data_IF_453549110366
#
_entry.id   IF_453549110366
#
_cell.length_a   1.000
_cell.length_b   1.000
_cell.length_c   1.000
_cell.angle_alpha   90.00
_cell.angle_beta   90.00
_cell.angle_gamma   90.00
#
_symmetry.space_group_name_H-M   'P 1'
#
loop_
_entity.id
_entity.type
_entity.pdbx_description
1 polymer ?
#
# COMPACT_ATOMS: atom_id res chain seq x y z
N UNK A 1 108.89 -43.25 -59.87
CA UNK A 1 109.65 -44.01 -60.26
C UNK A 1 108.62 -45.31 -59.82
N UNK A 2 108.01 -46.35 -60.59
CA UNK A 2 107.19 -47.84 -60.65
C UNK A 2 106.05 -47.83 -59.28
N UNK A 3 104.85 -48.53 -59.78
CA UNK A 3 104.15 -49.42 -60.63
C UNK A 3 102.85 -49.59 -60.51
N UNK A 4 102.22 -49.98 -61.74
CA UNK A 4 100.99 -50.55 -61.82
C UNK A 4 100.01 -50.97 -60.53
N UNK A 5 99.18 -51.56 -60.32
CA UNK A 5 97.87 -52.77 -60.50
C UNK A 5 96.55 -52.46 -60.06
N UNK A 6 95.60 -52.57 -61.21
CA UNK A 6 94.30 -52.07 -60.75
C UNK A 6 94.05 -53.87 -60.14
N UNK A 7 92.67 -53.83 -59.57
CA UNK A 7 91.78 -54.81 -58.83
C UNK A 7 90.50 -53.91 -58.98
N UNK A 8 89.32 -54.95 -59.42
CA UNK A 8 87.85 -54.50 -59.00
C UNK A 8 87.28 -55.07 -58.08
N UNK A 9 86.96 -54.70 -57.06
CA UNK A 9 85.75 -55.45 -56.10
C UNK A 9 84.52 -54.70 -55.82
N UNK A 10 83.41 -54.86 -55.99
CA UNK A 10 81.94 -54.99 -56.03
C UNK A 10 81.98 -54.93 -54.54
N UNK A 11 81.56 -54.30 -53.62
CA UNK A 11 80.91 -54.34 -52.65
C UNK A 11 79.75 -53.35 -52.22
N UNK A 12 78.53 -53.64 -52.35
CA UNK A 12 77.71 -53.75 -51.41
C UNK A 12 77.31 -52.71 -50.68
N UNK A 13 76.62 -51.49 -51.08
CA UNK A 13 76.30 -50.33 -49.57
C UNK A 13 74.86 -51.34 -48.75
N UNK A 14 75.24 -51.82 -47.72
CA UNK A 14 73.92 -52.50 -47.04
C UNK A 14 73.49 -50.86 -46.43
N UNK A 15 72.26 -50.39 -46.44
CA UNK A 15 71.33 -49.82 -46.24
C UNK A 15 70.66 -50.37 -44.86
N UNK A 16 71.48 -50.16 -43.97
CA UNK A 16 70.35 -50.20 -42.42
C UNK A 16 69.19 -49.42 -42.81
N UNK A 17 68.25 -49.90 -42.92
CA UNK A 17 66.97 -49.23 -42.86
C UNK A 17 66.39 -49.05 -41.42
N UNK A 18 66.96 -48.28 -41.22
CA UNK A 18 66.13 -47.91 -39.77
C UNK A 18 64.99 -47.50 -39.87
N UNK A 19 63.81 -48.67 -39.89
CA UNK A 19 62.42 -48.38 -39.90
C UNK A 19 62.00 -47.60 -37.84
N UNK A 20 62.00 -46.66 -39.29
CA UNK A 20 60.97 -45.06 -38.17
C UNK A 20 59.68 -46.10 -38.01
N UNK A 21 59.29 -46.68 -36.60
CA UNK A 21 58.28 -46.87 -35.68
C UNK A 21 57.24 -45.66 -36.13
N UNK A 22 56.38 -45.63 -36.71
CA UNK A 22 55.22 -44.38 -37.19
C UNK A 22 54.74 -44.19 -35.33
N UNK A 23 55.23 -43.38 -35.05
CA UNK A 23 54.70 -43.14 -33.64
C UNK A 23 53.09 -42.54 -33.92
N UNK A 24 52.19 -43.50 -33.01
CA UNK A 24 50.62 -43.29 -32.90
C UNK A 24 50.71 -42.02 -32.28
N UNK A 25 49.88 -40.72 -33.41
CA UNK A 25 49.69 -39.44 -32.97
C UNK A 25 48.16 -39.29 -32.92
N UNK A 26 47.53 -38.46 -32.47
CA UNK A 26 45.61 -38.30 -32.22
C UNK A 26 46.24 -36.49 -32.03
N UNK A 27 45.21 -36.23 -33.01
CA UNK A 27 45.04 -34.82 -33.38
C UNK A 27 43.62 -34.54 -33.21
N UNK A 28 43.43 -34.53 -31.39
CA UNK A 28 42.34 -33.93 -31.26
C UNK A 28 41.18 -32.32 -31.33
N UNK A 29 40.17 -32.34 -31.38
CA UNK A 29 39.82 -31.06 -31.93
C UNK A 29 38.49 -30.64 -31.35
N UNK A 30 38.56 -29.02 -30.85
CA UNK A 30 37.31 -29.12 -29.94
C UNK A 30 36.67 -27.94 -30.70
N UNK A 31 35.14 -28.01 -30.99
CA UNK A 31 34.20 -26.82 -31.44
C UNK A 31 33.51 -26.22 -30.50
N UNK A 32 33.34 -24.79 -30.89
CA UNK A 32 34.20 -24.02 -30.43
C UNK A 32 36.05 -24.14 -30.48
N UNK A 33 36.43 -23.67 -31.20
CA UNK A 33 38.13 -24.20 -30.74
C UNK A 33 38.96 -23.55 -29.69
N UNK A 34 37.95 -22.50 -29.01
CA UNK A 34 38.37 -21.93 -27.92
C UNK A 34 37.27 -22.23 -26.70
N UNK A 35 37.58 -21.88 -25.46
CA UNK A 35 37.05 -22.01 -24.29
C UNK A 35 35.62 -21.74 -24.43
N UNK A 36 34.94 -22.33 -23.37
CA UNK A 36 33.29 -22.09 -23.16
C UNK A 36 33.20 -21.24 -21.80
N UNK A 37 32.92 -19.83 -21.86
CA UNK A 37 32.60 -18.78 -20.77
C UNK A 37 30.85 -18.94 -20.72
N UNK A 38 30.60 -19.14 -19.89
CA UNK A 38 29.34 -19.34 -19.57
C UNK A 38 28.48 -18.03 -18.90
N UNK A 39 29.36 -16.96 -18.62
CA UNK A 39 29.05 -15.50 -18.33
C UNK A 39 28.48 -15.85 -17.08
N UNK A 40 27.64 -14.63 -16.93
CA UNK A 40 27.62 -14.52 -15.27
C UNK A 40 25.89 -15.48 -15.25
N UNK A 41 25.75 -16.37 -14.01
CA UNK A 41 24.79 -17.20 -13.74
C UNK A 41 24.29 -16.65 -12.23
N UNK A 42 23.49 -16.56 -12.16
CA UNK A 42 22.98 -16.58 -10.33
C UNK A 42 22.58 -17.90 -9.93
N UNK A 43 23.19 -17.63 -8.80
CA UNK A 43 23.61 -18.87 -8.14
C UNK A 43 22.35 -20.14 -7.59
N UNK A 44 22.77 -21.35 -7.79
CA UNK A 44 22.02 -22.62 -8.04
C UNK A 44 21.27 -22.52 -9.19
N UNK A 45 21.48 -21.42 -10.23
CA UNK A 45 21.01 -21.71 -11.32
C UNK A 45 21.70 -22.43 -12.43
N UNK A 46 21.24 -23.29 -13.67
CA UNK A 46 22.25 -23.92 -14.44
C UNK A 46 21.96 -23.55 -15.97
N UNK A 47 23.23 -23.39 -16.46
CA UNK A 47 23.24 -22.99 -17.95
C UNK A 47 24.32 -24.57 -18.51
N UNK A 48 24.14 -24.63 -19.92
CA UNK A 48 24.41 -25.61 -20.64
C UNK A 48 25.16 -25.05 -21.84
N UNK A 49 25.96 -25.30 -22.50
CA UNK A 49 27.00 -25.02 -23.79
C UNK A 49 27.11 -26.35 -24.57
N UNK A 50 26.78 -26.73 -25.88
CA UNK A 50 26.99 -27.78 -26.64
C UNK A 50 28.80 -27.51 -27.16
N UNK A 51 29.49 -28.62 -26.77
CA UNK A 51 30.65 -28.70 -27.55
C UNK A 51 30.93 -29.99 -28.36
N UNK A 52 31.71 -29.89 -29.82
CA UNK A 52 31.66 -31.20 -30.71
C UNK A 52 33.53 -31.35 -30.37
N UNK A 53 33.54 -32.43 -30.03
CA UNK A 53 35.06 -33.43 -29.80
C UNK A 53 35.43 -34.01 -31.48
N UNK A 54 36.09 -33.51 -32.18
CA UNK A 54 36.81 -34.52 -33.34
C UNK A 54 38.19 -35.02 -33.41
N UNK A 55 37.99 -36.51 -33.56
CA UNK A 55 39.26 -36.83 -33.74
C UNK A 55 39.28 -36.81 -35.41
N UNK A 56 40.88 -35.45 -35.35
CA UNK A 56 40.47 -35.36 -36.86
C UNK A 56 41.03 -36.51 -38.17
N UNK A 57 41.52 -35.70 -39.43
CA UNK A 57 42.04 -36.54 -40.85
C UNK A 57 43.37 -37.19 -40.28
N UNK A 58 44.00 -36.02 -39.68
CA UNK A 58 45.16 -36.45 -39.02
C UNK A 58 46.09 -37.22 -38.22
N UNK A 59 44.87 -37.24 -37.70
CA UNK A 59 45.50 -38.86 -36.49
C UNK A 59 45.66 -40.71 -37.05
N UNK A 60 46.59 -41.12 -36.33
CA UNK A 60 46.61 -42.26 -37.04
C UNK A 60 46.20 -43.53 -36.91
N UNK A 61 45.05 -42.93 -36.32
CA UNK A 61 43.45 -43.79 -36.51
C UNK A 61 42.69 -43.65 -34.78
N UNK A 62 42.04 -45.03 -34.48
CA UNK A 62 41.01 -44.66 -33.66
C UNK A 62 41.15 -44.20 -32.33
N UNK A 63 40.87 -42.91 -31.64
CA UNK A 63 41.34 -42.44 -30.20
C UNK A 63 40.17 -43.64 -29.38
N UNK A 64 40.90 -44.04 -28.99
CA UNK A 64 40.44 -44.33 -27.43
C UNK A 64 41.08 -43.41 -25.92
N UNK A 65 39.96 -43.07 -25.30
CA UNK A 65 40.72 -42.55 -23.72
C UNK A 65 39.77 -41.92 -23.20
N UNK A 66 39.96 -41.25 -21.72
CA UNK A 66 39.10 -40.69 -20.89
C UNK A 66 38.82 -39.56 -21.26
N UNK A 67 37.74 -38.56 -20.56
CA UNK A 67 37.16 -37.67 -20.90
C UNK A 67 36.91 -36.97 -19.39
N UNK A 68 37.29 -36.03 -18.76
CA UNK A 68 37.09 -35.52 -17.63
C UNK A 68 37.12 -34.29 -16.97
N UNK A 69 36.03 -33.70 -16.49
CA UNK A 69 36.46 -32.40 -15.77
C UNK A 69 37.48 -32.39 -14.53
N UNK A 70 38.18 -31.54 -14.42
CA UNK A 70 39.68 -31.59 -13.65
C UNK A 70 38.88 -30.75 -12.21
N UNK A 71 38.64 -31.34 -11.06
CA UNK A 71 38.71 -30.31 -9.82
C UNK A 71 37.79 -29.08 -9.92
N UNK A 72 36.89 -29.44 -10.70
CA UNK A 72 35.69 -28.00 -10.89
C UNK A 72 34.46 -28.61 -10.39
N UNK A 73 33.87 -28.71 -9.37
CA UNK A 73 32.85 -29.44 -8.51
C UNK A 73 31.71 -28.74 -9.32
N UNK A 74 31.80 -27.37 -9.66
CA UNK A 74 30.52 -26.51 -10.55
C UNK A 74 30.17 -26.67 -11.62
N UNK A 75 31.41 -27.07 -12.63
CA UNK A 75 31.00 -27.96 -13.78
C UNK A 75 31.09 -29.61 -14.18
N UNK A 76 30.13 -29.76 -14.89
CA UNK A 76 29.49 -30.85 -15.55
C UNK A 76 29.47 -31.36 -16.75
N UNK A 77 29.34 -32.47 -16.90
CA UNK A 77 29.08 -33.00 -18.71
C UNK A 77 27.74 -33.62 -18.52
N UNK A 78 27.23 -34.03 -19.66
CA UNK A 78 26.16 -35.13 -19.91
C UNK A 78 26.64 -36.38 -20.78
N UNK A 79 28.09 -36.59 -20.48
CA UNK A 79 28.87 -37.58 -20.73
C UNK A 79 29.31 -38.13 -19.82
N UNK A 80 29.37 -39.97 -19.88
CA UNK A 80 30.34 -40.83 -19.38
C UNK A 80 30.42 -41.78 -19.90
N UNK A 81 31.86 -42.63 -19.41
CA UNK A 81 32.29 -43.45 -19.85
C UNK A 81 33.72 -43.17 -20.91
N UNK A 82 34.52 -44.48 -21.34
CA UNK A 82 35.38 -44.21 -22.65
C UNK A 82 34.92 -43.66 -23.83
N UNK A 83 36.03 -42.38 -24.35
CA UNK A 83 35.51 -41.65 -25.14
C UNK A 83 36.01 -42.58 -26.29
N UNK A 84 35.39 -43.02 -27.17
CA UNK A 84 35.92 -43.74 -28.93
C UNK A 84 35.49 -42.50 -29.91
N UNK A 85 36.36 -42.21 -30.32
CA UNK A 85 36.00 -41.78 -31.75
C UNK A 85 36.87 -42.45 -32.79
N UNK A 86 36.44 -42.82 -34.01
CA UNK A 86 37.27 -43.29 -35.19
C UNK A 86 37.79 -41.83 -36.10
N UNK A 87 38.70 -41.96 -37.05
CA UNK A 87 39.32 -41.13 -37.82
C UNK A 87 37.75 -40.32 -38.39
N UNK A 88 38.37 -39.22 -38.51
CA UNK A 88 37.21 -38.22 -38.79
C UNK A 88 35.91 -38.35 -38.32
N UNK A 89 35.73 -39.13 -37.26
CA UNK A 89 34.45 -38.97 -36.04
C UNK A 89 34.34 -37.83 -35.61
N UNK A 90 33.28 -37.23 -34.73
CA UNK A 90 33.16 -36.47 -33.75
C UNK A 90 32.27 -36.95 -32.90
N UNK A 91 31.96 -36.33 -31.17
CA UNK A 91 30.68 -36.91 -30.24
C UNK A 91 30.67 -35.50 -29.73
N UNK A 92 29.29 -34.85 -29.84
CA UNK A 92 28.56 -34.22 -28.86
C UNK A 92 28.30 -34.18 -27.81
N UNK A 93 28.63 -33.10 -26.61
CA UNK A 93 28.38 -33.28 -25.43
C UNK A 93 28.11 -31.57 -25.10
N UNK A 94 26.69 -32.01 -24.20
CA UNK A 94 26.87 -30.45 -23.06
C UNK A 94 27.84 -30.36 -21.59
N UNK A 95 28.15 -29.25 -21.37
CA UNK A 95 28.91 -28.98 -20.69
C UNK A 95 28.03 -27.92 -19.73
N UNK A 96 27.47 -28.12 -18.82
CA UNK A 96 26.93 -27.61 -17.73
C UNK A 96 27.51 -26.84 -16.48
N UNK A 97 27.37 -25.36 -16.43
CA UNK A 97 27.70 -24.86 -15.14
C UNK A 97 27.00 -24.42 -14.23
N UNK A 98 26.74 -24.78 -13.21
CA UNK A 98 25.93 -24.42 -11.44
C UNK A 98 26.96 -23.30 -10.38
N UNK A 99 27.05 -22.49 -10.32
CA UNK A 99 27.95 -21.62 -9.60
C UNK A 99 27.08 -21.61 -8.27
N UNK A 100 27.68 -22.12 -6.71
CA UNK A 100 27.48 -21.99 -5.98
C UNK A 100 27.04 -21.02 -4.93
N UNK A 101 28.43 -19.14 -5.23
CA UNK A 101 28.78 -18.61 -4.27
C UNK A 101 28.79 -17.76 -5.62
N UNK A 102 29.06 -16.15 -5.20
CA UNK A 102 29.14 -15.20 -5.93
C UNK A 102 30.74 -14.82 -6.11
N UNK A 103 31.32 -15.13 -7.21
CA UNK A 103 32.80 -15.37 -6.97
C UNK A 103 32.82 -15.55 -9.22
N UNK A 104 34.06 -15.84 -8.96
CA UNK A 104 34.80 -16.25 -10.82
C UNK A 104 35.12 -17.80 -10.49
N UNK A 105 34.80 -18.80 -11.43
CA UNK A 105 34.79 -20.04 -11.55
C UNK A 105 35.71 -20.30 -12.69
N UNK A 106 36.93 -20.90 -12.75
CA UNK A 106 37.32 -22.09 -13.64
C UNK A 106 37.62 -23.17 -13.76
N UNK A 107 37.87 -23.39 -14.73
CA UNK A 107 37.61 -25.23 -14.60
C UNK A 107 38.25 -25.87 -15.93
N UNK A 108 38.59 -27.10 -16.15
CA UNK A 108 38.86 -27.97 -17.61
C UNK A 108 38.32 -29.14 -18.02
N UNK A 109 38.12 -28.86 -18.86
CA UNK A 109 37.47 -30.49 -19.25
C UNK A 109 38.97 -31.06 -20.10
N UNK A 110 39.15 -32.37 -19.97
CA UNK A 110 40.86 -32.72 -20.40
C UNK A 110 40.35 -34.44 -21.67
N UNK A 111 40.86 -34.32 -22.09
CA UNK A 111 40.50 -35.43 -22.99
C UNK A 111 41.86 -36.08 -23.53
N UNK A 112 42.45 -37.11 -22.63
CA UNK A 112 43.64 -37.59 -22.78
C UNK A 112 43.41 -39.31 -22.67
N UNK A 113 44.83 -39.83 -23.62
CA UNK A 113 45.21 -41.32 -23.44
C UNK A 113 46.38 -41.03 -23.29
N UNK A 114 46.83 -42.50 -23.68
CA UNK A 114 48.55 -42.78 -23.12
C UNK A 114 49.22 -41.83 -24.42
N UNK A 115 48.71 -41.40 -25.18
CA UNK A 115 49.89 -40.79 -26.10
C UNK A 115 49.33 -39.13 -26.86
N UNK A 116 48.40 -38.62 -25.82
CA UNK A 116 47.54 -37.49 -26.37
C UNK A 116 46.93 -37.08 -25.17
N UNK A 117 46.98 -35.84 -25.00
CA UNK A 117 46.75 -34.93 -23.83
C UNK A 117 45.85 -33.01 -24.61
N UNK A 118 44.56 -33.42 -24.80
CA UNK A 118 44.19 -32.22 -24.83
C UNK A 118 42.94 -31.52 -23.87
N UNK A 119 43.30 -29.92 -23.55
CA UNK A 119 42.40 -29.32 -22.63
C UNK A 119 41.47 -28.74 -23.52
N UNK A 120 40.51 -28.24 -22.62
CA UNK A 120 39.77 -27.17 -23.27
C UNK A 120 38.97 -26.22 -22.26
N UNK A 121 39.40 -25.47 -21.87
CA UNK A 121 39.02 -24.55 -20.40
C UNK A 121 37.42 -23.95 -20.79
N UNK A 122 36.91 -23.67 -18.97
CA UNK A 122 35.77 -23.78 -18.89
C UNK A 122 36.13 -22.09 -17.99
N UNK A 123 35.18 -21.23 -17.91
CA UNK A 123 35.02 -19.96 -17.22
C UNK A 123 33.42 -19.63 -16.91
N UNK A 124 32.95 -19.17 -15.82
CA UNK A 124 31.88 -18.60 -15.63
C UNK A 124 31.60 -18.06 -14.49
N UNK A 125 31.03 -17.09 -14.00
CA UNK A 125 30.92 -15.95 -13.33
C UNK A 125 29.48 -16.13 -11.98
N UNK A 126 29.40 -16.37 -11.06
CA UNK A 126 28.50 -16.73 -9.93
C UNK A 126 28.02 -15.17 -9.56
N UNK A 127 26.66 -15.36 -9.41
CA UNK A 127 26.32 -13.85 -9.17
C UNK A 127 24.84 -14.10 -7.99
N UNK A 128 25.04 -12.98 -7.33
CA UNK A 128 23.58 -13.16 -6.07
C UNK A 128 22.46 -12.68 -7.34
N UNK A 129 20.88 -13.21 -6.78
CA UNK A 129 19.97 -12.66 -7.64
C UNK A 129 19.55 -11.39 -7.88
N UNK A 130 19.07 -11.14 -8.37
CA UNK A 130 18.34 -9.45 -8.14
C UNK A 130 17.26 -9.38 -7.10
N UNK A 131 18.06 -8.12 -5.89
CA UNK A 131 17.39 -8.07 -4.99
C UNK A 131 16.89 -6.74 -5.10
N UNK A 132 16.08 -5.96 -4.57
CA UNK A 132 15.66 -4.39 -5.00
C UNK A 132 14.62 -4.16 -3.54
N UNK A 133 14.55 -2.68 -3.54
CA UNK A 133 13.85 -1.89 -2.79
C UNK A 133 12.65 -0.97 -3.66
N UNK A 134 11.60 -0.66 -2.78
CA UNK A 134 10.27 -0.06 -3.25
C UNK A 134 9.92 0.99 -2.28
N UNK A 135 10.42 2.03 -1.99
CA UNK A 135 9.94 3.00 -1.05
C UNK A 135 9.60 4.19 -1.41
N UNK A 136 8.33 4.59 -1.10
CA UNK A 136 7.59 3.96 0.37
C UNK A 136 6.52 2.42 -0.30
N UNK A 137 5.80 1.68 0.10
CA UNK A 137 4.88 0.74 -0.12
C UNK A 137 3.88 0.95 -0.66
N UNK A 138 3.14 2.35 -0.20
CA UNK A 138 2.45 2.90 0.12
C UNK A 138 2.18 4.12 -0.18
N UNK A 139 1.55 5.23 -1.30
CA UNK A 139 1.79 6.36 -1.64
C UNK A 139 -0.32 6.78 -0.66
N UNK A 140 -0.40 7.64 0.21
CA UNK A 140 -1.03 8.18 0.92
C UNK A 140 -0.87 10.17 0.16
N UNK A 141 -1.81 10.22 -0.50
CA UNK A 141 -1.68 11.96 -0.50
C UNK A 141 -2.11 12.35 -0.06
N UNK A 142 -3.69 12.17 1.01
CA UNK A 142 -4.13 12.54 1.83
C UNK A 142 -5.06 13.24 1.04
N UNK A 143 -5.68 14.53 1.68
CA UNK A 143 -6.62 15.43 1.15
C UNK A 143 -5.98 16.67 0.24
N UNK A 144 -6.72 16.95 -0.77
CA UNK A 144 -5.81 17.43 -2.15
C UNK A 144 -7.06 17.92 -3.24
N UNK A 145 -7.08 19.76 -2.73
CA UNK A 145 -7.99 20.43 -3.27
C UNK A 145 -8.96 20.20 -5.02
N UNK A 146 -9.73 20.41 -5.15
CA UNK A 146 -10.72 19.76 -6.59
C UNK A 146 -10.25 20.78 -7.75
N UNK A 147 -9.68 20.03 -8.65
CA UNK A 147 -8.79 21.14 -9.49
C UNK A 147 -7.07 21.22 -9.29
N UNK A 148 -6.16 21.23 -7.70
CA UNK A 148 -5.51 20.81 -7.52
C UNK A 148 -4.80 19.09 -7.62
N UNK A 149 -3.39 19.63 -7.72
CA UNK A 149 -2.66 18.18 -8.19
C UNK A 149 -1.72 18.57 -6.95
N UNK A 150 -1.04 16.83 -6.33
CA UNK A 150 -0.20 16.71 -5.28
C UNK A 150 1.10 15.36 -6.33
N UNK A 151 1.77 15.99 -5.56
CA UNK A 151 2.74 14.65 -6.49
C UNK A 151 3.49 14.38 -5.02
N UNK A 152 3.93 12.78 -5.26
CA UNK A 152 4.55 12.17 -4.35
C UNK A 152 5.77 11.25 -5.08
N UNK A 153 6.83 11.36 -4.02
CA UNK A 153 7.80 10.03 -5.03
C UNK A 153 8.09 8.74 -4.25
N UNK A 154 8.10 7.91 -5.37
CA UNK A 154 8.27 6.33 -5.06
C UNK A 154 9.99 6.04 -5.74
N UNK A 155 10.53 5.44 -4.90
CA UNK A 155 12.09 5.37 -4.84
C UNK A 155 11.98 3.51 -5.56
N UNK A 156 12.63 3.42 -6.59
CA UNK A 156 12.98 1.86 -6.74
C UNK A 156 14.62 2.07 -6.59
N UNK A 157 15.08 0.88 -6.08
CA UNK A 157 16.77 0.62 -5.92
C UNK A 157 17.03 -0.51 -6.29
N UNK A 158 18.16 -0.87 -7.22
CA UNK A 158 18.51 -2.03 -6.94
C UNK A 158 19.95 -2.51 -5.71
N UNK A 159 19.73 -3.19 -5.05
CA UNK A 159 20.25 -2.97 -3.91
C UNK A 159 22.07 -3.57 -4.37
N UNK A 160 23.12 -3.35 -3.16
CA UNK A 160 24.26 -3.33 -3.38
C UNK A 160 24.45 -4.57 -3.52
N UNK A 161 23.93 -5.58 -2.91
CA UNK A 161 24.37 -7.05 -2.98
C UNK A 161 23.58 -7.72 -4.76
N UNK A 162 22.83 -7.38 -5.45
CA UNK A 162 22.37 -7.70 -6.43
C UNK A 162 23.43 -8.23 -6.91
N UNK A 163 23.43 -9.26 -7.89
CA UNK A 163 24.52 -9.62 -9.18
C UNK A 163 23.95 -8.92 -10.43
N UNK A 164 22.81 -8.42 -10.76
CA UNK A 164 22.54 -8.29 -12.42
C UNK A 164 21.51 -6.95 -12.32
N UNK A 165 21.66 -6.66 -13.37
CA UNK A 165 20.59 -5.37 -13.52
C UNK A 165 19.41 -5.99 -12.89
N UNK A 166 18.11 -4.79 -12.36
CA UNK A 166 17.21 -4.87 -12.12
C UNK A 166 16.64 -4.26 -13.40
N UNK A 167 15.19 -5.16 -13.92
CA UNK A 167 14.73 -4.69 -14.93
C UNK A 167 12.91 -4.33 -14.52
N UNK A 168 12.56 -3.21 -14.61
CA UNK A 168 11.22 -2.94 -13.86
C UNK A 168 10.41 -2.55 -14.98
N UNK A 169 8.87 -2.92 -15.11
CA UNK A 169 8.03 -2.20 -15.47
C UNK A 169 6.87 -1.90 -15.02
N UNK A 170 6.23 -0.87 -14.60
CA UNK A 170 5.40 -0.20 -13.76
C UNK A 170 3.45 -0.86 -14.64
N UNK A 171 2.56 -0.99 -14.64
CA UNK A 171 1.06 -0.96 -14.68
C UNK A 171 0.69 0.38 -13.94
N UNK A 172 -0.45 1.00 -14.33
CA UNK A 172 -1.23 1.87 -13.85
C UNK A 172 -2.47 1.60 -14.21
N UNK A 173 -3.69 1.11 -14.31
CA UNK A 173 -4.86 1.09 -14.32
C UNK A 173 -5.05 2.67 -14.87
N UNK A 174 -5.82 3.28 -15.90
CA UNK A 174 -6.71 4.46 -16.04
C UNK A 174 -7.02 4.99 -14.62
N UNK A 175 -6.80 6.06 -13.69
CA UNK A 175 -6.81 6.52 -12.78
C UNK A 175 -6.75 7.90 -12.44
N UNK A 176 -6.91 8.78 -11.32
CA UNK A 176 -6.70 10.25 -11.17
C UNK A 176 -5.49 10.06 -10.31
N UNK A 177 -4.56 8.80 -10.22
CA UNK A 177 -3.51 8.93 -10.52
C UNK A 177 -2.65 8.89 -11.42
N UNK A 178 -1.17 9.30 -11.81
CA UNK A 178 -0.48 9.07 -13.34
C UNK A 178 0.98 9.20 -12.39
N UNK A 179 1.80 8.31 -13.47
CA UNK A 179 3.22 8.15 -13.08
C UNK A 179 3.81 8.86 -13.88
N UNK A 180 4.68 9.56 -13.12
CA UNK A 180 5.75 10.60 -14.39
C UNK A 180 6.70 9.75 -14.71
N UNK A 181 7.54 10.35 -16.25
CA UNK A 181 8.35 9.10 -16.76
C UNK A 181 8.50 8.10 -17.23
N UNK A 182 8.94 7.51 -17.65
CA UNK A 182 9.32 5.95 -18.11
C UNK A 182 8.85 5.24 -17.59
N UNK A 183 7.94 4.26 -17.25
CA UNK A 183 7.14 3.18 -16.49
C UNK A 183 8.27 1.65 -16.81
N UNK A 184 9.07 1.88 -17.64
CA UNK A 184 10.13 0.82 -18.04
C UNK A 184 11.65 1.35 -18.15
N UNK A 185 12.26 0.72 -17.42
CA UNK A 185 13.27 1.21 -16.87
C UNK A 185 14.80 0.29 -16.28
N UNK A 186 15.68 -0.34 -16.90
CA UNK A 186 16.78 -0.93 -15.78
C UNK A 186 17.76 -0.09 -14.82
N UNK A 187 17.83 -0.72 -13.81
CA UNK A 187 18.78 -0.44 -12.05
C UNK A 187 20.38 -1.46 -12.81
N UNK A 188 20.77 -0.88 -12.69
CA UNK A 188 22.50 -1.35 -12.49
C UNK A 188 22.34 -1.12 -10.65
N UNK A 189 22.59 -2.26 -10.53
CA UNK A 189 23.39 -3.04 -8.91
C UNK A 189 23.73 -1.65 -8.14
N UNK A 190 23.40 -1.03 -6.80
CA UNK A 190 22.93 -0.42 -6.27
C UNK A 190 23.05 1.22 -6.98
N UNK A 191 22.03 1.45 -7.83
CA UNK A 191 21.39 2.38 -8.62
C UNK A 191 20.36 2.52 -8.20
N UNK A 192 19.45 3.34 -7.91
CA UNK A 192 18.39 3.96 -7.69
C UNK A 192 17.28 4.95 -8.71
N UNK A 193 16.29 4.78 -8.96
CA UNK A 193 15.35 6.00 -9.89
C UNK A 193 13.93 6.05 -8.88
N UNK A 194 13.97 7.51 -9.12
CA UNK A 194 12.35 7.77 -8.65
C UNK A 194 11.41 8.16 -9.20
N UNK A 195 10.77 7.77 -9.11
CA UNK A 195 9.37 8.14 -10.06
C UNK A 195 8.35 8.95 -9.63
N UNK A 196 7.73 10.00 -9.91
CA UNK A 196 7.04 10.91 -9.79
C UNK A 196 5.63 10.73 -9.59
N UNK A 197 4.86 10.00 -8.71
CA UNK A 197 3.26 9.76 -8.97
C UNK A 197 2.37 10.95 -8.68
N UNK A 198 1.59 11.68 -9.07
CA UNK A 198 0.69 12.65 -9.53
C UNK A 198 -0.46 12.28 -9.17
N UNK A 199 -1.14 12.58 -8.27
CA UNK A 199 -2.90 12.56 -8.22
C UNK A 199 -3.44 13.95 -8.09
N UNK A 200 -4.54 13.74 -8.97
CA UNK A 200 -5.46 14.84 -9.25
C UNK A 200 -6.71 14.31 -8.79
N UNK A 201 -7.37 14.75 -8.26
CA UNK A 201 -8.95 14.11 -7.77
C UNK A 201 -9.79 14.30 -8.33
N UNK A 202 -10.72 13.60 -9.15
CA UNK A 202 -12.11 14.02 -9.55
C UNK A 202 -13.28 13.22 -8.87
N UNK A 203 -12.66 12.07 -8.01
CA UNK A 203 -13.62 11.43 -7.32
C UNK A 203 -13.19 11.66 -5.64
N UNK A 204 -14.04 11.37 -5.08
CA UNK A 204 -14.86 11.65 -3.60
C UNK A 204 -13.13 10.87 -2.61
N UNK A 205 -13.51 9.91 -3.60
CA UNK A 205 -12.33 9.10 -2.79
C UNK A 205 -11.25 8.12 -3.89
N UNK A 206 -10.30 8.04 -4.00
CA UNK A 206 -9.64 7.62 -5.36
C UNK A 206 -8.52 6.19 -4.51
N UNK A 207 -8.58 4.82 -5.05
CA UNK A 207 -7.79 3.89 -4.31
C UNK A 207 -7.16 3.18 -5.84
N UNK A 208 -6.06 2.99 -5.88
CA UNK A 208 -5.17 2.09 -7.10
C UNK A 208 -4.48 1.48 -6.93
N UNK A 209 -3.83 0.49 -7.41
CA UNK A 209 -2.54 -0.55 -6.98
C UNK A 209 -1.66 -0.24 -7.85
N UNK A 210 0.02 0.04 -8.24
CA UNK A 210 0.37 0.21 -9.07
C UNK A 210 0.85 -1.53 -9.27
N UNK A 211 1.23 -2.30 -10.57
CA UNK A 211 1.86 -3.83 -10.02
C UNK A 211 3.02 -3.12 -11.12
N UNK A 212 4.02 -3.77 -10.56
CA UNK A 212 5.63 -3.94 -10.57
C UNK A 212 5.75 -4.77 -11.31
N UNK A 213 6.21 -5.13 -12.67
CA UNK A 213 6.65 -6.12 -12.97
C UNK A 213 7.97 -6.26 -13.42
N UNK A 214 8.42 -7.41 -12.57
CA UNK A 214 10.35 -7.63 -12.10
C UNK A 214 10.95 -8.56 -12.63
N UNK A 215 12.45 -8.97 -13.14
CA UNK A 215 13.02 -10.14 -13.19
C UNK A 215 13.68 -10.27 -11.80
N UNK A 216 13.26 -9.87 -10.46
CA UNK A 216 14.14 -10.73 -9.60
C UNK A 216 13.33 -12.51 -9.12
N UNK A 217 13.94 -13.01 -8.77
CA UNK A 217 13.46 -14.37 -8.35
C UNK A 217 13.35 -14.31 -6.40
N UNK A 218 14.12 -12.97 -5.97
CA UNK A 218 13.68 -13.20 -4.61
C UNK A 218 12.35 -12.85 -3.88
N UNK A 219 11.44 -12.31 -5.11
CA UNK A 219 10.41 -12.49 -4.48
C UNK A 219 9.04 -12.88 -5.10
N UNK A 220 7.82 -12.61 -5.42
CA UNK A 220 6.72 -11.98 -5.91
C UNK A 220 6.70 -11.28 -6.64
N UNK A 221 6.18 -11.92 -7.74
CA UNK A 221 6.02 -11.37 -9.33
C UNK A 221 4.73 -11.23 -9.76
N UNK A 222 4.13 -9.68 -10.37
CA UNK A 222 4.48 -8.90 -9.64
C UNK A 222 4.21 -8.37 -8.35
N UNK A 223 5.08 -7.45 -7.99
CA UNK A 223 5.36 -6.43 -6.91
C UNK A 223 4.48 -5.48 -7.05
N UNK A 224 3.60 -4.78 -5.58
CA UNK A 224 2.36 -4.01 -5.61
C UNK A 224 2.75 -2.60 -5.02
N UNK A 225 2.33 -1.37 -5.18
CA UNK A 225 2.28 -0.20 -4.20
C UNK A 225 0.86 -0.04 -4.28
N UNK A 226 0.79 0.33 -3.09
CA UNK A 226 -1.13 0.76 -3.07
C UNK A 226 -0.94 2.51 -3.18
N UNK A 227 -1.78 3.06 -3.57
CA UNK A 227 -2.01 4.60 -3.63
C UNK A 227 -3.79 4.87 -3.47
N UNK A 228 -3.62 5.78 -2.59
CA UNK A 228 -4.72 6.33 -1.79
C UNK A 228 -4.92 7.83 -1.77
N UNK A 229 -6.09 8.57 -2.32
CA UNK A 229 -6.28 9.85 -1.55
C UNK A 229 -7.56 10.29 -1.95
N UNK A 230 -7.63 11.42 -1.49
CA UNK A 230 -8.95 12.04 -0.83
C UNK A 230 -9.46 13.55 -1.35
N UNK A 231 -10.63 13.55 -2.10
CA UNK A 231 -10.82 15.06 -2.62
C UNK A 231 -10.97 16.21 -1.84
N UNK A 232 -10.21 17.06 -1.26
CA UNK A 232 -11.05 17.55 -0.21
C UNK A 232 -12.07 18.64 -0.50
N UNK A 233 -13.24 17.97 -0.06
CA UNK A 233 -14.73 19.18 -0.01
C UNK A 233 -15.01 19.68 1.32
N UNK A 234 -14.11 19.86 2.22
CA UNK A 234 -13.85 20.89 3.77
C UNK A 234 -14.50 22.05 3.30
N UNK A 235 -14.31 22.97 2.49
CA UNK A 235 -14.75 24.17 1.86
C UNK A 235 -16.20 24.06 1.73
N UNK A 236 -16.80 22.92 0.62
CA UNK A 236 -18.02 22.56 0.46
C UNK A 236 -19.08 22.28 1.86
N UNK A 237 -18.43 21.46 2.84
CA UNK A 237 -19.68 21.28 3.78
C UNK A 237 -19.32 22.08 4.62
N UNK A 238 -18.31 23.09 4.88
CA UNK A 238 -18.68 24.31 5.36
C UNK A 238 -19.61 25.54 5.19
N UNK A 239 -19.33 25.31 3.69
CA UNK A 239 -20.49 25.85 2.75
C UNK A 239 -22.08 25.79 3.23
N UNK A 240 -22.42 24.89 3.32
CA UNK A 240 -23.35 24.11 3.17
C UNK A 240 -23.33 24.66 4.71
N UNK A 241 -22.68 24.27 5.97
CA UNK A 241 -22.99 24.43 7.02
C UNK A 241 -23.50 26.00 7.50
N UNK A 242 -22.89 26.86 7.02
CA UNK A 242 -22.98 28.91 6.99
C UNK A 242 -24.06 28.57 6.84
N UNK A 243 -24.61 28.06 5.15
CA UNK A 243 -25.53 28.64 4.50
C UNK A 243 -27.33 28.00 5.54
N UNK A 244 -26.87 26.86 6.32
CA UNK A 244 -27.93 26.47 6.90
C UNK A 244 -28.30 27.28 7.89
N UNK A 245 -27.52 27.81 8.98
CA UNK A 245 -27.43 28.93 9.64
C UNK A 245 -28.08 30.31 9.45
N UNK A 246 -27.48 30.57 8.25
CA UNK A 246 -28.15 32.03 7.59
C UNK A 246 -29.44 31.67 7.00
N UNK A 247 -30.36 30.63 7.14
CA UNK A 247 -31.41 30.38 6.65
C UNK A 247 -32.39 29.93 7.98
N UNK A 248 -31.85 29.55 8.68
CA UNK A 248 -32.38 29.43 10.52
C UNK A 248 -33.05 31.08 11.07
N UNK A 249 -31.16 31.60 11.05
CA UNK A 249 -31.87 32.77 11.49
C UNK A 249 -32.74 33.66 10.53
N UNK A 250 -32.89 33.85 8.95
CA UNK A 250 -33.91 34.04 8.57
C UNK A 250 -35.01 33.46 8.68
N UNK A 251 -35.51 32.63 9.67
CA UNK A 251 -36.41 31.23 9.90
C UNK A 251 -36.99 30.58 8.66
N UNK A 252 -36.37 30.50 8.02
CA UNK A 252 -36.62 29.41 6.77
C UNK A 252 -35.94 28.22 7.52
N UNK A 253 -36.64 27.27 8.00
CA UNK A 253 -36.35 26.16 9.20
C UNK A 253 -36.19 25.13 8.05
N UNK A 254 -37.37 24.78 7.42
CA UNK A 254 -37.21 23.66 6.00
C UNK A 254 -35.66 23.85 5.17
N UNK A 255 -35.62 24.85 4.52
CA UNK A 255 -34.54 24.73 3.69
C UNK A 255 -33.12 24.57 4.37
N UNK A 256 -33.16 25.44 5.84
CA UNK A 256 -32.18 25.29 6.84
C UNK A 256 -31.86 23.91 7.27
N UNK A 257 -33.02 22.84 7.17
CA UNK A 257 -32.89 21.54 7.75
C UNK A 257 -32.15 20.87 6.44
N UNK A 258 -32.71 21.21 5.20
CA UNK A 258 -32.25 20.26 4.39
C UNK A 258 -30.49 21.00 3.81
N UNK A 259 -29.95 22.11 4.07
CA UNK A 259 -28.84 22.07 3.99
C UNK A 259 -27.92 21.70 4.93
N UNK A 260 -28.08 21.44 5.99
CA UNK A 260 -27.39 20.60 6.91
C UNK A 260 -28.24 19.33 7.01
N UNK A 261 -28.66 18.63 6.26
CA UNK A 261 -28.69 17.52 5.49
C UNK A 261 -27.67 17.33 4.04
N UNK A 262 -27.68 18.04 3.55
CA UNK A 262 -26.41 17.87 2.41
C UNK A 262 -24.77 17.98 2.57
N UNK A 263 -24.91 18.19 3.56
CA UNK A 263 -23.37 18.75 4.36
C UNK A 263 -23.43 17.49 5.04
N UNK A 264 -24.27 16.77 5.61
CA UNK A 264 -23.94 15.64 6.58
C UNK A 264 -23.74 14.44 4.98
N UNK A 265 -24.46 14.42 4.09
CA UNK A 265 -24.34 13.58 2.97
C UNK A 265 -22.85 13.67 2.53
N UNK A 266 -22.62 15.00 2.22
CA UNK A 266 -21.19 15.24 1.46
C UNK A 266 -20.15 14.99 2.69
N UNK A 267 -20.04 14.70 3.74
CA UNK A 267 -19.20 14.61 4.77
C UNK A 267 -19.22 12.41 4.64
N UNK A 268 -20.01 12.01 3.81
CA UNK A 268 -20.08 10.62 3.96
C UNK A 268 -18.67 10.19 3.22
N UNK A 269 -17.84 10.95 2.23
CA UNK A 269 -17.06 10.75 1.66
C UNK A 269 -15.93 10.18 2.41
N UNK A 270 -15.52 10.84 3.66
CA UNK A 270 -14.47 10.11 4.20
C UNK A 270 -14.83 10.76 6.15
N UNK A 271 -14.43 9.63 6.81
CA UNK A 271 -14.87 10.01 8.38
C UNK A 271 -13.60 11.13 8.03
N UNK A 272 -12.98 11.89 8.05
CA UNK A 272 -12.31 12.68 8.00
C UNK A 272 -13.07 13.83 8.17
N UNK A 273 -14.43 13.90 7.83
CA UNK A 273 -15.56 15.26 7.42
C UNK A 273 -16.15 14.92 8.96
N UNK A 274 -16.39 14.25 10.01
CA UNK A 274 -16.66 13.40 11.29
C UNK A 274 -17.09 14.51 11.63
N UNK A 275 -16.46 15.97 12.02
CA UNK A 275 -16.33 16.68 12.71
C UNK A 275 -17.17 17.63 12.17
N UNK A 276 -17.52 18.31 10.70
CA UNK A 276 -18.25 19.17 10.23
C UNK A 276 -19.11 18.31 9.92
N UNK A 277 -19.75 16.82 10.00
CA UNK A 277 -20.91 16.42 9.83
C UNK A 277 -21.42 16.52 11.17
N UNK A 278 -21.34 16.35 11.90
CA UNK A 278 -21.56 16.32 13.37
C UNK A 278 -21.75 17.99 13.98
N UNK A 279 -21.78 18.54 13.42
CA UNK A 279 -21.71 20.26 13.37
C UNK A 279 -22.85 20.48 12.77
N UNK A 280 -22.84 20.13 11.44
CA UNK A 280 -23.99 20.16 10.78
C UNK A 280 -25.36 19.57 11.43
N UNK A 281 -25.01 18.25 12.10
CA UNK A 281 -26.16 17.42 12.71
C UNK A 281 -26.59 18.55 13.70
N UNK A 282 -26.17 19.15 14.52
CA UNK A 282 -26.60 20.08 15.19
C UNK A 282 -27.58 20.98 14.36
N UNK A 283 -26.91 21.51 14.06
CA UNK A 283 -27.92 22.60 13.03
C UNK A 283 -29.06 22.02 12.15
N UNK A 284 -29.12 21.04 11.56
CA UNK A 284 -29.83 19.80 11.60
C UNK A 284 -31.25 19.84 12.46
N UNK A 285 -30.16 19.00 13.68
CA UNK A 285 -31.44 19.25 14.71
C UNK A 285 -32.60 20.27 15.51
N UNK A 286 -31.75 21.46 15.52
CA UNK A 286 -32.34 22.74 15.77
C UNK A 286 -33.12 23.12 14.18
N UNK A 287 -33.17 22.72 12.80
CA UNK A 287 -33.63 23.41 12.43
C UNK A 287 -35.24 22.24 12.12
N UNK A 288 -35.12 21.26 12.02
CA UNK A 288 -35.92 20.05 12.62
C UNK A 288 -37.53 20.51 13.90
N UNK A 289 -36.53 20.85 14.93
CA UNK A 289 -37.50 20.95 16.55
C UNK A 289 -38.26 22.53 15.97
N UNK A 290 -37.57 23.35 14.79
CA UNK A 290 -37.95 24.76 14.44
C UNK A 290 -38.91 24.61 13.62
N UNK A 291 -39.01 23.27 12.51
CA UNK A 291 -39.55 23.38 11.32
C UNK A 291 -41.20 22.75 11.94
N UNK A 292 -40.99 21.74 12.44
CA UNK A 292 -42.48 20.47 13.10
C UNK A 292 -43.21 20.18 11.60
N UNK A 293 -42.31 19.97 10.73
CA UNK A 293 -42.70 18.98 9.55
C UNK A 293 -43.15 18.18 9.77
N UNK A 294 -43.05 17.22 10.85
CA UNK A 294 -43.93 15.95 11.36
C UNK A 294 -44.05 15.92 12.35
N UNK A 295 -44.79 14.84 12.89
CA UNK A 295 -45.23 14.34 14.23
C UNK A 295 -44.29 14.77 15.32
N UNK A 296 -43.44 13.51 14.59
CA UNK A 296 -41.86 13.02 15.56
C UNK A 296 -41.13 13.79 15.47
N UNK A 297 -41.12 15.32 14.84
CA UNK A 297 -40.06 16.55 14.85
C UNK A 297 -38.96 16.68 16.35
N UNK A 298 -39.92 16.48 17.31
CA UNK A 298 -39.22 16.54 18.87
C UNK A 298 -38.23 15.54 18.78
N UNK A 299 -38.81 14.36 18.71
CA UNK A 299 -38.00 12.75 19.04
C UNK A 299 -36.70 12.94 17.49
N UNK A 300 -37.15 13.46 16.85
CA UNK A 300 -35.59 13.39 15.54
C UNK A 300 -34.73 14.67 15.71
N UNK A 301 -35.22 15.53 15.98
CA UNK A 301 -34.32 16.80 16.89
C UNK A 301 -33.59 15.95 17.84
N UNK A 302 -34.20 15.51 19.34
CA UNK A 302 -34.00 14.85 20.40
C UNK A 302 -32.58 14.12 19.82
N UNK A 303 -32.67 12.93 18.88
CA UNK A 303 -32.20 11.82 18.91
C UNK A 303 -30.64 12.68 18.06
N UNK A 304 -30.77 13.39 16.91
CA UNK A 304 -29.76 13.97 16.55
C UNK A 304 -28.69 14.83 17.99
N UNK A 305 -29.41 15.49 18.84
CA UNK A 305 -28.50 16.16 19.95
C UNK A 305 -27.90 15.25 20.02
N UNK A 306 -28.71 14.11 20.79
CA UNK A 306 -28.06 12.60 21.67
C UNK A 306 -26.93 11.63 21.16
N UNK A 307 -26.89 11.88 19.89
CA UNK A 307 -26.16 10.93 19.00
C UNK A 307 -24.84 11.94 19.20
N UNK A 308 -24.92 12.88 18.68
CA UNK A 308 -23.88 14.32 18.60
C UNK A 308 -23.43 13.75 19.64
N UNK A 309 -24.03 14.33 20.80
CA UNK A 309 -23.65 14.73 22.01
C UNK A 309 -22.60 13.12 22.21
N UNK A 310 -22.73 12.17 22.08
CA UNK A 310 -22.07 10.87 22.44
C UNK A 310 -20.56 10.95 21.57
N UNK A 311 -20.46 11.49 20.08
CA UNK A 311 -19.62 11.46 19.63
C UNK A 311 -18.61 12.46 19.82
N UNK A 312 -19.12 13.18 20.79
CA UNK A 312 -17.78 14.33 20.64
C UNK A 312 -16.85 14.86 19.76
N UNK A 313 -17.15 15.46 18.97
CA UNK A 313 -16.49 15.98 17.32
C UNK A 313 -17.11 17.58 17.54
N UNK A 314 -17.47 17.95 17.91
CA UNK A 314 -17.92 19.42 17.83
C UNK A 314 -17.37 20.64 19.03
N UNK A 315 -17.79 21.53 18.40
CA UNK A 315 -16.98 22.54 19.36
C UNK A 315 -17.91 23.06 20.49
N UNK A 316 -16.81 23.34 21.55
CA UNK A 316 -17.48 24.06 22.95
C UNK A 316 -19.14 24.43 22.54
N UNK A 317 -19.09 25.49 21.99
CA UNK A 317 -20.10 26.36 22.05
C UNK A 317 -21.07 25.33 21.34
N UNK A 318 -21.32 24.57 20.58
CA UNK A 318 -22.14 23.31 19.76
C UNK A 318 -22.50 22.79 20.55
N UNK A 319 -21.68 21.83 21.75
CA UNK A 319 -22.06 21.40 22.79
C UNK A 319 -23.17 21.82 23.99
N UNK A 320 -23.14 22.90 24.29
CA UNK A 320 -24.18 23.25 24.81
C UNK A 320 -25.08 24.10 24.24
N UNK A 321 -25.18 24.13 23.03
CA UNK A 321 -25.88 24.25 21.92
C UNK A 321 -27.02 22.78 21.72
N UNK A 322 -26.18 21.67 21.69
CA UNK A 322 -26.90 19.88 21.79
C UNK A 322 -27.22 20.07 23.56
N UNK A 323 -26.50 20.37 24.19
CA UNK A 323 -27.41 20.15 25.74
C UNK A 323 -28.63 20.92 25.62
N UNK A 324 -28.82 21.83 25.46
CA UNK A 324 -30.01 23.19 25.61
C UNK A 324 -30.89 22.49 24.58
N UNK A 325 -30.70 21.85 23.25
CA UNK A 325 -31.72 21.19 22.21
C UNK A 325 -31.87 19.69 22.74
N UNK A 326 -31.08 19.08 23.78
CA UNK A 326 -31.76 17.73 24.15
C UNK A 326 -32.78 18.34 25.37
N UNK A 327 -32.40 19.46 25.87
CA UNK A 327 -33.64 19.37 26.97
C UNK A 327 -34.80 20.16 26.52
N UNK A 328 -34.80 20.89 25.77
CA UNK A 328 -36.00 21.84 24.83
C UNK A 328 -36.54 20.47 24.36
N UNK A 329 -35.76 19.85 23.07
CA UNK A 329 -36.67 18.86 22.47
C UNK A 329 -37.16 17.37 23.20
N UNK A 330 -36.49 17.09 23.98
CA UNK A 330 -37.09 16.22 25.17
C UNK A 330 -37.66 16.31 25.50
N UNK A 331 -38.59 16.93 26.14
CA UNK A 331 -39.47 17.37 27.06
C UNK A 331 -40.83 17.75 26.25
N UNK A 332 -40.66 18.06 24.50
CA UNK A 332 -41.90 17.97 23.76
C UNK A 332 -41.74 16.56 22.59
N UNK A 333 -41.00 15.70 23.07
CA UNK A 333 -41.20 13.87 22.78
C UNK A 333 -42.39 13.23 23.13
N UNK A 334 -43.23 13.09 22.44
CA UNK A 334 -44.59 12.03 22.60
C UNK A 334 -44.19 10.77 22.44
N UNK A 335 -43.47 9.68 23.59
CA UNK A 335 -43.17 8.54 24.03
C UNK A 335 -43.91 8.13 25.15
N UNK A 336 -44.02 6.93 25.21
CA UNK A 336 -44.33 5.96 26.38
C UNK A 336 -43.36 5.77 27.19
N UNK A 337 -42.15 5.79 27.05
CA UNK A 337 -40.86 5.47 27.67
C UNK A 337 -40.89 6.79 28.22
N UNK A 338 -40.45 6.98 29.82
CA UNK A 338 -39.72 7.96 30.79
C UNK A 338 -38.48 8.20 30.60
N UNK A 339 -37.28 7.10 30.20
CA UNK A 339 -35.92 7.15 29.98
C UNK A 339 -35.49 8.35 29.44
N UNK A 340 -36.08 9.23 28.88
CA UNK A 340 -34.90 10.39 27.99
C UNK A 340 -35.25 11.84 29.41
N UNK A 341 -36.29 11.76 30.31
CA UNK A 341 -36.35 12.57 31.28
C UNK A 341 -35.06 12.98 31.79
N UNK A 342 -34.33 11.31 32.20
CA UNK A 342 -32.81 11.17 32.78
C UNK A 342 -31.89 11.70 31.81
N UNK A 343 -31.60 11.61 30.87
CA UNK A 343 -31.05 12.40 29.79
C UNK A 343 -31.10 13.89 29.62
N UNK A 344 -32.44 13.80 30.38
CA UNK A 344 -32.92 15.56 29.86
C UNK A 344 -32.79 16.43 31.21
N UNK A 345 -32.58 15.93 32.50
CA UNK A 345 -31.74 16.18 33.50
C UNK A 345 -30.44 16.30 33.70
N UNK A 346 -30.05 15.26 33.17
CA UNK A 346 -28.32 15.32 32.49
C UNK A 346 -28.19 16.41 32.05
N UNK A 347 -28.49 16.56 30.86
CA UNK A 347 -28.46 17.65 30.04
C UNK A 347 -28.22 18.85 30.54
N UNK A 348 -29.43 19.56 31.01
CA UNK A 348 -29.94 20.77 31.17
C UNK A 348 -28.94 20.98 32.53
N UNK A 349 -28.96 20.19 33.71
CA UNK A 349 -27.83 20.38 34.65
C UNK A 349 -26.49 20.95 34.72
N UNK A 350 -25.80 19.83 33.35
CA UNK A 350 -24.51 20.14 33.02
C UNK A 350 -24.26 21.50 32.50
N UNK A 351 -25.38 22.22 31.55
CA UNK A 351 -25.41 23.48 30.72
C UNK A 351 -25.79 24.40 31.93
N UNK A 352 -26.44 24.43 32.40
CA UNK A 352 -26.59 25.69 33.19
C UNK A 352 -25.60 25.48 34.51
N UNK A 353 -24.99 24.27 35.17
CA UNK A 353 -23.74 24.33 35.93
C UNK A 353 -22.53 25.15 35.02
N UNK A 354 -22.44 24.79 33.65
CA UNK A 354 -21.56 25.29 32.70
C UNK A 354 -21.47 26.99 32.40
N UNK A 355 -22.79 26.98 31.95
CA UNK A 355 -23.48 28.45 31.72
C UNK A 355 -24.88 28.79 31.88
N UNK A 356 -24.73 28.99 33.36
CA UNK A 356 -25.91 29.77 33.92
C UNK A 356 -26.50 30.60 33.38
N UNK A 357 -25.90 31.70 32.28
CA UNK A 357 -26.83 32.99 31.40
C UNK A 357 -26.88 31.78 29.78
N UNK A 358 -27.14 30.99 29.91
CA UNK A 358 -26.33 30.22 28.21
C UNK A 358 -28.13 30.88 27.64
N UNK A 359 -27.58 31.74 26.32
CA UNK A 359 -28.20 31.86 25.45
C UNK A 359 -27.88 31.52 24.11
N UNK A 360 -28.83 31.06 23.30
CA UNK A 360 -28.95 30.45 21.72
C UNK A 360 -28.32 31.23 20.51
N UNK A 361 -27.41 31.30 20.45
CA UNK A 361 -26.45 32.56 19.65
C UNK A 361 -27.34 32.39 18.28
N UNK A 362 -28.23 31.99 17.69
CA UNK A 362 -28.59 32.09 16.33
C UNK A 362 -29.98 31.92 16.55
N UNK A 363 -30.84 32.50 17.51
CA UNK A 363 -31.90 32.67 18.34
C UNK A 363 -31.92 33.29 19.99
N UNK A 364 -31.47 34.10 20.08
CA UNK A 364 -31.87 34.68 21.48
C UNK A 364 -33.23 34.91 22.05
N UNK A 365 -33.70 34.09 21.56
CA UNK A 365 -35.29 33.74 22.83
C UNK A 365 -35.39 32.47 23.39
N UNK A 366 -33.94 31.52 22.72
CA UNK A 366 -34.00 30.54 23.43
C UNK A 366 -32.71 30.98 24.90
N UNK A 367 -33.03 30.60 25.97
CA UNK A 367 -31.94 31.02 26.93
C UNK A 367 -32.66 30.10 27.68
N UNK A 368 -31.18 29.90 28.96
CA UNK A 368 -31.39 29.40 30.02
C UNK A 368 -32.63 29.34 30.66
N UNK A 369 -33.51 29.89 30.54
CA UNK A 369 -34.84 29.53 31.12
C UNK A 369 -36.00 28.69 30.29
N UNK A 370 -35.62 28.58 29.09
CA UNK A 370 -36.50 27.61 28.46
C UNK A 370 -35.64 25.83 28.89
N UNK A 371 -34.22 26.15 29.16
CA UNK A 371 -33.78 25.03 29.61
C UNK A 371 -34.16 24.36 30.65
N UNK A 372 -34.20 25.73 31.75
CA UNK A 372 -34.65 25.57 33.68
C UNK A 372 -35.77 24.68 33.05
N UNK A 373 -37.01 25.58 32.66
CA UNK A 373 -38.01 25.07 32.39
C UNK A 373 -38.32 23.49 31.69
N UNK A 374 -37.75 22.95 31.24
CA UNK A 374 -37.10 21.01 30.62
C UNK A 374 -36.88 20.29 31.47
N UNK A 375 -36.23 21.18 32.64
CA UNK A 375 -35.64 20.74 33.39
C UNK A 375 -36.56 20.41 34.85
N UNK A 376 -37.66 20.90 34.65
CA UNK A 376 -38.93 21.19 35.71
C UNK A 376 -39.79 20.22 35.35
N UNK A 377 -39.90 20.07 34.17
CA UNK A 377 -40.79 19.48 33.50
C UNK A 377 -39.93 17.61 33.51
N UNK A 378 -39.20 17.81 33.28
CA UNK A 378 -37.88 16.07 33.58
C UNK A 378 -38.58 15.84 35.34
N UNK A 379 -37.87 16.65 35.71
CA UNK A 379 -38.29 16.12 37.61
C UNK A 379 -39.36 15.98 37.69
N UNK A 380 -40.82 17.00 37.20
CA UNK A 380 -41.79 16.13 37.59
C UNK A 380 -42.29 14.67 36.68
N UNK A 381 -41.69 14.42 35.68
CA UNK A 381 -42.01 13.78 34.86
C UNK A 381 -41.51 12.12 35.54
N UNK A 382 -40.25 12.31 35.98
CA UNK A 382 -39.58 11.42 36.97
C UNK A 382 -39.93 11.53 38.85
N UNK A 383 -41.12 12.12 38.76
CA UNK A 383 -42.17 12.13 40.28
C UNK A 383 -41.14 12.57 41.50
N UNK A 384 -39.88 13.61 41.00
CA UNK A 384 -38.71 14.23 41.84
C UNK A 384 -39.48 15.79 42.26
N UNK A 385 -40.45 16.03 42.63
CA UNK A 385 -41.38 16.85 42.95
C UNK A 385 -40.33 17.89 43.62
N UNK A 386 -39.63 17.70 44.57
CA UNK A 386 -38.78 18.63 45.61
C UNK A 386 -37.96 19.18 44.37
N UNK A 387 -37.30 18.60 43.89
CA UNK A 387 -36.13 19.47 42.81
C UNK A 387 -36.65 19.51 41.61
N UNK A 388 -38.42 19.18 41.17
CA UNK A 388 -39.01 20.10 40.30
C UNK A 388 -39.29 21.60 41.27
N UNK A 389 -39.58 21.93 42.10
CA UNK A 389 -40.16 23.20 42.74
C UNK A 389 -38.76 23.78 43.35
N UNK A 390 -37.73 23.33 43.11
CA UNK A 390 -36.35 24.03 43.59
C UNK A 390 -35.76 25.11 42.60
N UNK A 391 -36.19 24.10 40.98
CA UNK A 391 -36.18 25.08 40.30
C UNK A 391 -37.02 26.04 39.49
N UNK A 392 -38.22 25.87 40.20
CA UNK A 392 -39.28 26.86 39.81
C UNK A 392 -39.23 28.27 40.93
N UNK A 393 -38.70 27.87 41.98
CA UNK A 393 -38.05 28.52 43.02
C UNK A 393 -36.62 29.90 42.03
N UNK A 394 -36.18 29.36 41.30
CA UNK A 394 -34.83 29.96 40.87
C UNK A 394 -35.43 30.26 39.70
N UNK A 395 -36.32 29.66 39.09
CA UNK A 395 -36.75 30.55 37.58
C UNK A 395 -37.92 31.68 37.54
N UNK A 396 -38.93 31.29 38.54
CA UNK A 396 -40.04 32.42 38.98
C UNK A 396 -40.22 32.77 40.72
N UNK A 397 -39.42 32.87 41.16
CA UNK A 397 -39.60 32.90 42.42
C UNK A 397 -40.51 33.89 43.25
N UNK A 398 -41.58 34.63 42.72
CA UNK A 398 -42.62 35.36 42.83
C UNK A 398 -43.82 34.34 42.88
N UNK A 399 -44.33 33.27 41.50
CA UNK A 399 -45.43 32.50 41.59
C UNK A 399 -44.67 31.25 41.87
N UNK A 400 -43.30 30.86 42.52
CA UNK A 400 -43.43 29.48 42.98
C UNK A 400 -44.11 28.58 43.63
N UNK A 401 -43.85 27.34 43.85
CA UNK A 401 -45.42 26.81 44.66
C UNK A 401 -44.94 26.60 45.96
N UNK A 402 -43.53 26.93 46.71
CA UNK A 402 -42.80 26.89 47.66
C UNK A 402 -43.34 25.39 48.52
N UNK A 403 -43.78 24.50 47.73
CA UNK A 403 -43.87 23.63 48.19
C UNK A 403 -43.85 22.55 47.19
N UNK A 404 -43.38 21.27 47.57
CA UNK A 404 -43.16 19.61 47.19
C UNK A 404 -44.20 18.98 46.69
N UNK A 405 -45.40 19.68 46.73
CA UNK A 405 -46.82 19.10 46.08
C UNK A 405 -47.16 18.56 44.90
N UNK A 406 -47.16 17.60 44.63
CA UNK A 406 -47.42 16.86 43.04
C UNK A 406 -48.62 18.19 42.41
N UNK A 407 -49.53 18.45 43.23
CA UNK A 407 -50.69 19.13 42.66
C UNK A 407 -49.97 21.07 42.60
N UNK A 408 -49.56 21.25 43.38
CA UNK A 408 -48.96 22.83 43.73
C UNK A 408 -47.62 22.94 42.63
N UNK A 409 -46.94 22.52 42.35
CA UNK A 409 -45.55 22.07 41.49
C UNK A 409 -46.64 22.37 39.94
N UNK A 410 -47.49 20.92 39.72
CA UNK A 410 -47.86 21.30 38.84
C UNK A 410 -49.06 22.22 38.16
N UNK A 411 -49.46 23.06 38.94
CA UNK A 411 -50.44 24.00 38.67
C UNK A 411 -49.22 25.38 38.44
N UNK A 412 -48.22 25.54 39.41
CA UNK A 412 -46.62 26.49 38.87
C UNK A 412 -46.57 26.37 37.56
N UNK A 413 -46.13 25.09 37.17
CA UNK A 413 -45.46 24.53 36.06
C UNK A 413 -46.65 25.07 34.58
N UNK A 414 -47.78 24.65 35.03
CA UNK A 414 -49.04 24.81 33.80
C UNK A 414 -49.39 26.36 33.88
N UNK A 415 -48.95 27.34 35.10
CA UNK A 415 -49.05 28.54 34.89
C UNK A 415 -47.87 29.35 33.99
N UNK A 416 -46.54 28.79 34.23
CA UNK A 416 -45.32 29.03 33.49
C UNK A 416 -45.69 28.91 32.02
N UNK A 417 -46.34 27.91 31.17
CA UNK A 417 -46.40 27.08 29.78
C UNK A 417 -47.03 28.24 29.64
N UNK A 418 -47.57 29.37 29.76
CA UNK A 418 -48.22 30.42 29.12
C UNK A 418 -47.90 31.45 29.35
N UNK A 419 -46.60 32.10 29.86
CA UNK A 419 -45.61 32.67 29.68
C UNK A 419 -44.23 33.15 29.33
N UNK A 420 -43.72 31.43 29.04
CA UNK A 420 -42.39 31.15 28.36
C UNK A 420 -43.18 31.19 26.81
#
# INVERSE_FOLDING_TARGET
>A
MRFFSKLFILITLIFISCEDKDEEKYVIEFSPTTEHDFGKVEINKSISKKIRILNTDQSSGPFTGEIEIVDSPNFSMDFSGVLVLQKNQSKEIYLSFIPTASEEYSGKLVVKNDKSFNEFYLSGIGGNPVSFSIEPTALDFGLVVAGNTKDLELVFKNNESSGFDLELSLDLPLSDFILGGNTSFTLAPSASKTITVRYTPTQNTSTKTIEVSHNSTTRPNPAKVQLAGIKDISAEIISLNTEGWALFTSKDYGLSRKKFQDAIVASFASSIYDSLSDEATVGRGWSTLFAQESNDFAQGAFNDFKNTYLNNLVSQNSQYNILAGMSISGVLMTTQSNDHYTDIVGAATRLLDSVSKYEFSYNTKIDYKDVRYALIQAYFNLSNYTSAADQLDILDPVNAPHSASPEDVLNAIQALAGQL
#
